data_IF_462143378092
#
_entry.id   IF_462143378092
#
_cell.length_a   1.000
_cell.length_b   1.000
_cell.length_c   1.000
_cell.angle_alpha   90.00
_cell.angle_beta   90.00
_cell.angle_gamma   90.00
#
_symmetry.space_group_name_H-M   'P 1'
#
loop_
_entity.id
_entity.type
_entity.pdbx_description
1 polymer ?
#
# COMPACT_ATOMS: atom_id res chain seq x y z
N UNK A 1 -16.10 1.11 3.78
CA UNK A 1 -16.05 0.45 4.70
C UNK A 1 -15.89 -0.95 4.83
N UNK A 2 -17.55 -1.74 5.34
CA UNK A 2 -17.89 -2.56 4.81
C UNK A 2 -17.18 -3.84 4.38
N UNK A 3 -17.02 -3.50 3.00
CA UNK A 3 -16.41 -4.09 1.75
C UNK A 3 -15.07 -4.25 2.11
N UNK A 4 -14.10 -3.00 2.57
CA UNK A 4 -12.79 -3.18 3.57
C UNK A 4 -12.90 -4.03 4.57
N UNK A 5 -13.95 -3.95 5.55
CA UNK A 5 -14.01 -4.81 6.67
C UNK A 5 -14.21 -6.42 6.18
N UNK A 6 -14.32 -6.52 5.34
CA UNK A 6 -15.13 -8.04 4.63
C UNK A 6 -14.09 -8.49 4.66
N UNK A 7 -13.41 -8.01 3.25
CA UNK A 7 -12.13 -8.07 2.53
C UNK A 7 -10.82 -8.62 4.15
N UNK A 8 -10.90 -7.46 4.76
CA UNK A 8 -10.11 -7.86 5.86
C UNK A 8 -10.36 -8.79 6.60
N UNK A 9 -11.89 -9.77 6.90
CA UNK A 9 -12.16 -10.78 7.63
C UNK A 9 -11.59 -11.92 7.23
N UNK A 10 -11.93 -11.90 4.87
CA UNK A 10 -11.63 -12.36 4.76
C UNK A 10 -10.17 -12.88 5.02
N UNK A 11 -9.47 -11.99 4.44
CA UNK A 11 -7.91 -12.37 4.54
C UNK A 11 -7.15 -12.87 5.68
N UNK A 12 -7.99 -12.92 6.97
CA UNK A 12 -7.49 -12.95 8.29
C UNK A 12 -8.43 -14.35 8.00
N UNK A 13 -9.22 -14.84 7.50
CA UNK A 13 -9.40 -16.34 7.72
C UNK A 13 -9.02 -17.18 6.91
N UNK A 14 -7.88 -16.91 5.88
CA UNK A 14 -7.24 -17.61 5.20
C UNK A 14 -5.99 -17.94 5.97
N UNK A 15 -5.81 -17.43 7.02
CA UNK A 15 -4.49 -17.81 7.65
C UNK A 15 -4.84 -19.18 8.60
N UNK A 16 -6.15 -19.82 8.74
CA UNK A 16 -6.46 -20.86 9.19
C UNK A 16 -6.85 -22.23 8.18
N UNK A 17 -6.40 -21.85 6.76
CA UNK A 17 -6.39 -22.96 5.64
C UNK A 17 -5.29 -23.75 5.69
N UNK A 18 -5.35 -25.06 5.01
CA UNK A 18 -4.39 -26.03 4.74
C UNK A 18 -3.48 -25.31 3.19
N UNK A 19 -2.28 -25.75 3.45
CA UNK A 19 -1.15 -25.35 2.20
C UNK A 19 -2.08 -25.79 0.90
N UNK A 20 -2.87 -27.14 1.00
CA UNK A 20 -3.32 -27.31 -0.58
C UNK A 20 -4.66 -26.24 -0.93
N UNK A 21 -5.35 -25.86 -0.28
CA UNK A 21 -6.33 -24.70 -0.48
C UNK A 21 -6.04 -23.48 -0.69
N UNK A 22 -4.77 -22.93 -0.42
CA UNK A 22 -4.05 -21.89 -0.38
C UNK A 22 -3.37 -21.88 -1.85
N UNK A 23 -2.95 -23.26 -2.49
CA UNK A 23 -2.06 -23.24 -3.78
C UNK A 23 -3.40 -23.39 -4.65
N UNK A 24 -4.39 -24.30 -4.10
CA UNK A 24 -5.82 -24.28 -5.16
C UNK A 24 -6.69 -22.47 -5.18
N UNK A 25 -6.40 -21.98 -4.76
CA UNK A 25 -6.92 -20.55 -4.17
C UNK A 25 -6.02 -19.62 -5.05
N UNK A 26 -4.23 -20.17 -5.46
CA UNK A 26 -3.48 -19.38 -6.21
C UNK A 26 -3.41 -19.48 -7.54
N UNK A 27 -3.80 -21.05 -7.92
CA UNK A 27 -4.18 -21.36 -8.98
C UNK A 27 -5.11 -20.60 -10.11
N UNK A 28 -6.54 -20.42 -9.04
CA UNK A 28 -7.90 -19.94 -9.59
C UNK A 28 -7.67 -18.79 -9.63
N UNK A 29 -6.92 -18.02 -8.52
CA UNK A 29 -6.32 -16.56 -9.01
C UNK A 29 -5.75 -15.84 -10.11
N UNK A 30 -4.60 -16.81 -10.15
CA UNK A 30 -4.03 -16.52 -11.25
C UNK A 30 -4.83 -16.76 -12.43
N UNK A 31 -5.44 -17.92 -12.90
CA UNK A 31 -6.19 -17.97 -13.79
C UNK A 31 -7.23 -16.67 -14.17
N UNK A 32 -7.92 -16.51 -13.19
CA UNK A 32 -8.87 -14.75 -13.38
C UNK A 32 -7.68 -13.73 -13.76
N UNK A 33 -7.00 -13.42 -13.52
CA UNK A 33 -6.38 -12.41 -13.67
C UNK A 33 -5.45 -12.63 -14.66
N UNK A 34 -5.13 -13.73 -15.69
CA UNK A 34 -4.32 -13.55 -16.58
C UNK A 34 -5.26 -13.78 -17.78
N UNK A 35 -6.18 -14.32 -17.64
CA UNK A 35 -7.43 -14.07 -18.13
C UNK A 35 -8.19 -12.93 -18.75
N UNK A 36 -7.91 -11.92 -17.70
CA UNK A 36 -8.88 -10.69 -17.53
C UNK A 36 -8.15 -9.63 -17.91
N UNK A 37 -6.91 -9.83 -18.25
CA UNK A 37 -5.46 -8.89 -18.29
C UNK A 37 -5.82 -9.27 -20.36
N UNK A 38 -5.56 -10.60 -20.58
CA UNK A 38 -5.69 -11.03 -22.01
C UNK A 38 -6.72 -10.31 -23.19
N UNK A 39 -8.30 -10.68 -21.82
CA UNK A 39 -9.46 -10.36 -22.91
C UNK A 39 -9.83 -8.72 -22.95
N UNK A 40 -9.13 -8.15 -21.34
CA UNK A 40 -9.81 -6.80 -21.24
C UNK A 40 -8.71 -5.53 -21.17
N UNK A 41 -7.95 -6.25 -21.63
CA UNK A 41 -6.54 -5.05 -21.62
C UNK A 41 -6.32 -4.92 -22.84
N UNK A 42 -5.65 -3.85 -23.30
CA UNK A 42 -5.89 -4.01 -25.03
C UNK A 42 -3.96 -4.60 -25.26
N UNK A 43 -3.14 -3.62 -24.07
CA UNK A 43 -1.50 -3.61 -23.94
C UNK A 43 -1.59 -4.92 -24.12
N UNK A 44 -1.72 -5.91 -22.90
CA UNK A 44 -1.79 -7.45 -22.61
C UNK A 44 -1.73 -8.23 -23.78
N UNK A 45 -3.21 -7.85 -24.56
CA UNK A 45 -3.92 -9.02 -25.77
C UNK A 45 -3.21 -8.73 -26.81
N UNK A 46 -2.46 -7.82 -27.42
CA UNK A 46 -1.42 -7.31 -28.59
C UNK A 46 0.22 -7.77 -28.07
N UNK A 47 0.49 -7.64 -27.11
CA UNK A 47 1.96 -8.13 -26.38
C UNK A 47 1.94 -9.80 -26.74
N UNK A 48 1.24 -10.62 -25.92
CA UNK A 48 0.89 -11.94 -25.72
C UNK A 48 0.84 -12.56 -27.32
N UNK A 49 -0.47 -11.95 -28.08
CA UNK A 49 -0.24 -12.34 -29.51
C UNK A 49 0.50 -12.43 -30.25
N UNK A 50 1.10 -11.26 -30.24
CA UNK A 50 2.85 -11.44 -31.18
C UNK A 50 3.86 -11.96 -30.56
N UNK A 51 3.98 -12.29 -29.03
CA UNK A 51 4.61 -13.24 -28.92
C UNK A 51 4.19 -14.72 -28.84
N UNK A 52 3.14 -15.11 -29.08
CA UNK A 52 2.52 -16.60 -29.69
C UNK A 52 2.17 -17.08 -27.97
N UNK A 53 1.77 -16.06 -27.21
CA UNK A 53 1.05 -16.47 -25.84
C UNK A 53 -0.58 -16.39 -25.60
N UNK A 54 -1.01 -17.90 -25.20
CA UNK A 54 -2.20 -17.50 -24.62
C UNK A 54 -2.78 -17.80 -22.87
N UNK A 55 -3.62 -17.39 -22.98
CA UNK A 55 -3.90 -17.35 -21.29
C UNK A 55 -3.97 -18.76 -20.53
N UNK A 56 -4.09 -19.82 -21.68
CA UNK A 56 -4.30 -21.41 -21.14
C UNK A 56 -2.74 -22.26 -21.36
N UNK A 57 -1.63 -21.07 -21.65
CA UNK A 57 -0.65 -21.44 -21.46
C UNK A 57 0.42 -21.12 -19.96
N UNK A 58 -0.57 -20.38 -19.45
CA UNK A 58 0.05 -19.87 -18.00
C UNK A 58 -1.41 -20.54 -16.52
N UNK A 59 -0.84 -22.03 -16.57
CA UNK A 59 -1.65 -22.54 -15.32
C UNK A 59 -1.15 -22.26 -14.03
N UNK A 60 0.25 -22.24 -13.62
CA UNK A 60 0.69 -22.05 -12.58
C UNK A 60 1.78 -21.15 -12.14
N UNK A 61 2.23 -20.80 -11.09
CA UNK A 61 3.48 -19.29 -10.76
C UNK A 61 4.62 -19.90 -11.96
N UNK A 62 5.03 -21.00 -12.02
CA UNK A 62 6.42 -21.32 -12.79
C UNK A 62 5.61 -21.04 -14.38
N UNK A 63 4.85 -20.73 -14.48
CA UNK A 63 4.44 -20.45 -16.01
C UNK A 63 4.84 -19.15 -16.33
N UNK A 64 4.47 -18.03 -15.45
CA UNK A 64 4.52 -16.16 -14.93
C UNK A 64 6.04 -16.26 -15.69
N UNK A 65 6.97 -17.03 -15.79
CA UNK A 65 8.59 -17.14 -16.26
C UNK A 65 7.94 -16.41 -18.00
N UNK A 66 6.87 -17.12 -18.67
CA UNK A 66 6.71 -17.11 -19.88
C UNK A 66 6.51 -15.54 -20.10
N UNK A 67 5.85 -14.83 -19.59
CA UNK A 67 5.15 -13.69 -19.58
C UNK A 67 6.25 -13.06 -19.68
N UNK A 68 6.56 -11.62 -20.70
CA UNK A 68 7.37 -10.90 -20.48
C UNK A 68 7.15 -9.59 -19.37
N UNK A 69 8.63 -9.49 -19.51
CA UNK A 69 8.58 -8.76 -18.35
C UNK A 69 8.21 -7.06 -19.18
N UNK A 70 7.27 -6.23 -18.56
CA UNK A 70 6.95 -4.85 -18.64
C UNK A 70 7.68 -3.88 -17.68
N UNK A 71 8.32 -3.02 -18.48
CA UNK A 71 9.34 -1.64 -17.26
C UNK A 71 8.06 -0.46 -17.69
N UNK A 72 8.62 0.34 -16.09
CA UNK A 72 7.77 1.28 -16.36
C UNK A 72 7.66 2.74 -17.36
N UNK A 73 9.01 2.54 -18.53
CA UNK A 73 8.85 3.86 -19.64
C UNK A 73 8.33 2.60 -20.33
N UNK A 74 7.77 1.68 -20.58
CA UNK A 74 6.90 0.53 -21.45
C UNK A 74 5.45 1.24 -21.10
N UNK A 75 4.79 1.15 -20.10
CA UNK A 75 3.68 1.80 -19.46
C UNK A 75 3.85 3.34 -19.91
N UNK A 76 4.17 4.37 -19.34
CA UNK A 76 4.20 5.42 -19.93
C UNK A 76 3.99 5.49 -21.34
N UNK A 77 4.89 4.57 -22.22
CA UNK A 77 4.54 5.09 -23.56
C UNK A 77 3.37 4.39 -24.20
N UNK A 78 2.61 3.37 -23.51
CA UNK A 78 1.81 2.94 -24.18
C UNK A 78 0.49 2.93 -23.22
N UNK A 79 0.27 3.71 -22.31
CA UNK A 79 -0.64 4.41 -20.85
C UNK A 79 -1.96 4.40 -21.02
N UNK A 80 -2.40 4.67 -22.07
CA UNK A 80 -3.83 4.33 -22.49
C UNK A 80 -4.17 3.07 -22.93
N UNK A 81 -3.42 2.27 -23.88
CA UNK A 81 -3.77 0.84 -23.61
C UNK A 81 -3.37 -0.24 -22.25
N UNK A 82 -3.16 0.20 -21.50
CA UNK A 82 -2.86 -0.52 -19.92
C UNK A 82 -4.30 -0.41 -19.42
N UNK A 83 -5.10 0.61 -19.65
CA UNK A 83 -6.40 0.76 -18.87
C UNK A 83 -7.29 -0.52 -19.54
N UNK A 84 -8.22 -1.42 -18.80
CA UNK A 84 -8.91 -1.97 -18.96
C UNK A 84 -10.10 -1.36 -19.83
N UNK A 85 -10.75 -2.24 -20.79
CA UNK A 85 -11.60 -1.18 -21.75
C UNK A 85 -12.83 -1.48 -21.23
N UNK A 86 -13.53 -2.19 -20.18
CA UNK A 86 -14.56 -2.01 -19.12
C UNK A 86 -14.38 -0.49 -18.17
N UNK A 87 -13.56 0.37 -18.23
CA UNK A 87 -12.94 1.39 -17.22
C UNK A 87 -12.01 2.20 -18.03
N UNK A 88 -12.55 2.17 -19.45
CA UNK A 88 -11.98 3.34 -20.39
C UNK A 88 -13.00 4.95 -20.53
N UNK A 89 -14.12 4.60 -20.56
CA UNK A 89 -15.13 5.80 -20.06
C UNK A 89 -14.81 6.49 -18.94
N UNK A 90 -14.77 5.89 -18.10
CA UNK A 90 -14.53 6.07 -16.68
C UNK A 90 -13.58 7.37 -16.58
N UNK A 91 -12.58 6.17 -17.13
CA UNK A 91 -11.12 7.07 -17.07
C UNK A 91 -10.78 8.50 -17.71
N UNK A 92 -11.70 8.31 -18.90
CA UNK A 92 -11.94 9.43 -20.08
C UNK A 92 -12.70 10.15 -19.64
N UNK A 93 -13.53 10.25 -18.57
CA UNK A 93 -14.75 11.31 -18.33
C UNK A 93 -14.30 11.87 -16.82
N UNK A 94 -12.94 11.26 -16.47
CA UNK A 94 -12.75 11.30 -14.85
C UNK A 94 -13.50 11.78 -14.31
N UNK A 95 -14.49 10.32 -14.00
CA UNK A 95 -15.45 9.89 -13.50
C UNK A 95 -14.96 9.41 -11.76
N UNK A 96 -14.57 10.52 -11.14
CA UNK A 96 -13.67 10.09 -9.32
C UNK A 96 -14.80 10.16 -8.61
N UNK A 97 -15.90 9.50 -8.96
CA UNK A 97 -17.06 9.56 -7.50
C UNK A 97 -16.92 7.43 -7.76
N UNK A 98 -16.42 7.04 -8.71
CA UNK A 98 -16.33 5.55 -9.09
C UNK A 98 -14.98 4.79 -9.13
N UNK A 99 -13.69 5.71 -9.32
CA UNK A 99 -12.66 5.86 -9.51
C UNK A 99 -11.64 6.53 -8.59
N UNK A 100 -10.81 5.79 -8.03
CA UNK A 100 -9.76 6.55 -7.46
C UNK A 100 -8.24 6.62 -8.25
N UNK A 101 -7.10 6.97 -7.89
CA UNK A 101 -6.28 6.92 -8.20
C UNK A 101 -4.71 7.49 -7.18
N UNK A 102 -3.97 6.77 -7.51
CA UNK A 102 -2.25 7.52 -7.28
C UNK A 102 -1.39 7.48 -8.37
N UNK A 103 -0.35 8.34 -7.61
CA UNK A 103 0.45 9.39 -8.68
C UNK A 103 1.59 9.24 -8.02
N UNK A 104 2.46 8.63 -8.54
CA UNK A 104 3.92 9.13 -8.42
C UNK A 104 4.41 10.18 -9.16
N UNK A 105 5.49 10.73 -7.50
CA UNK A 105 6.24 12.15 -7.72
C UNK A 105 7.21 12.08 -8.97
N UNK A 106 7.27 10.97 -10.10
CA UNK A 106 8.69 10.92 -10.71
C UNK A 106 9.35 12.24 -10.88
N UNK A 107 10.34 11.58 -10.94
CA UNK A 107 11.47 12.54 -11.52
C UNK A 107 11.90 13.18 -12.70
N UNK A 108 10.79 12.71 -14.11
CA UNK A 108 10.91 12.85 -15.20
C UNK A 108 10.25 13.62 -16.26
N UNK A 109 9.68 14.48 -14.61
CA UNK A 109 8.01 15.36 -14.87
C UNK A 109 6.59 15.25 -15.57
N UNK A 110 6.46 14.04 -16.38
CA UNK A 110 6.00 13.18 -16.45
C UNK A 110 5.16 12.32 -15.18
N UNK A 111 4.26 12.07 -14.31
CA UNK A 111 3.47 11.11 -13.06
C UNK A 111 2.87 10.18 -13.95
N UNK A 112 3.07 9.09 -13.39
CA UNK A 112 2.57 7.70 -14.01
C UNK A 112 1.27 7.84 -12.59
N UNK A 113 0.09 7.92 -13.37
CA UNK A 113 -1.16 7.71 -12.46
C UNK A 113 -1.63 5.66 -12.56
N UNK A 114 -1.92 5.95 -11.75
CA UNK A 114 -2.88 4.19 -11.51
C UNK A 114 -4.23 4.47 -11.04
N UNK A 115 -5.24 3.76 -11.60
CA UNK A 115 -6.70 3.97 -11.09
C UNK A 115 -6.90 2.65 -10.45
N UNK A 116 -8.06 2.89 -9.88
CA UNK A 116 -8.45 1.48 -8.78
C UNK A 116 -10.27 2.04 -8.48
N UNK A 117 -10.99 0.91 -8.80
CA UNK A 117 -12.31 1.03 -8.45
C UNK A 117 -12.34 1.11 -6.91
N UNK A 118 -13.64 1.00 -6.26
CA UNK A 118 -14.28 1.02 -5.24
C UNK A 118 -13.82 -0.75 -4.51
N UNK A 119 -14.05 -1.68 -4.99
CA UNK A 119 -13.50 -3.21 -4.86
C UNK A 119 -11.98 -3.09 -4.59
N UNK A 120 -11.41 -2.53 -5.71
CA UNK A 120 -9.90 -2.61 -5.30
C UNK A 120 -9.11 -1.95 -4.41
N UNK A 121 -9.79 -0.74 -4.06
CA UNK A 121 -9.41 0.07 -3.15
C UNK A 121 -9.93 -0.08 -1.62
N UNK A 122 -10.78 -1.12 -1.33
CA UNK A 122 -11.34 -1.63 -0.09
C UNK A 122 -10.81 -3.05 -0.02
N UNK A 123 -9.97 -3.39 -1.06
CA UNK A 123 -8.59 -4.52 -0.80
C UNK A 123 -7.43 -4.09 -0.57
N UNK A 124 -7.34 -3.63 -0.93
CA UNK A 124 -6.08 -2.63 -0.93
C UNK A 124 -6.16 -1.58 0.99
N UNK A 125 -7.14 -1.27 1.28
CA UNK A 125 -7.47 -0.85 2.73
C UNK A 125 -7.20 -2.00 3.59
N UNK A 126 -7.83 -3.41 3.39
CA UNK A 126 -7.64 -3.95 4.21
C UNK A 126 -6.01 -4.93 4.14
N UNK A 127 -5.29 -5.18 3.23
CA UNK A 127 -4.27 -5.77 2.69
C UNK A 127 -2.86 -4.87 3.30
N UNK A 128 -3.33 -3.58 3.92
CA UNK A 128 -2.68 -2.81 4.57
C UNK A 128 -2.58 -2.87 5.73
N UNK A 129 -4.30 -2.99 6.57
CA UNK A 129 -4.51 -3.23 7.56
C UNK A 129 -4.42 -4.27 8.08
N UNK A 130 -4.66 -5.49 7.67
CA UNK A 130 -3.70 -6.84 8.48
C UNK A 130 -1.77 -6.95 8.18
N UNK A 131 -1.51 -5.76 7.61
CA UNK A 131 -0.03 -5.77 7.26
C UNK A 131 0.16 -4.74 8.85
N UNK A 132 -0.64 -4.06 9.12
CA UNK A 132 -0.40 -3.43 10.48
C UNK A 132 -0.69 -4.27 11.52
N UNK A 133 -1.87 -5.04 11.26
CA UNK A 133 -2.17 -5.77 12.44
C UNK A 133 -0.77 -6.96 12.72
N UNK A 134 -0.48 -7.46 11.64
CA UNK A 134 0.91 -8.23 11.30
C UNK A 134 1.93 -7.45 12.10
N UNK A 135 2.02 -6.84 12.20
CA UNK A 135 3.46 -6.04 12.76
C UNK A 135 2.93 -5.72 14.11
N UNK A 136 1.94 -5.98 15.11
CA UNK A 136 1.81 -5.74 16.06
C UNK A 136 0.69 -4.85 16.64
N UNK A 137 0.16 -3.55 15.34
CA UNK A 137 -0.52 -2.51 15.57
C UNK A 137 -2.02 -2.95 15.95
N UNK A 138 -2.58 -2.18 17.31
CA UNK A 138 -3.69 -2.33 18.01
C UNK A 138 -4.67 -1.53 16.94
N UNK A 139 -5.46 -2.31 16.05
CA UNK A 139 -6.27 -0.95 15.36
C UNK A 139 -7.35 0.04 16.04
N UNK A 140 -7.49 -0.24 17.64
CA UNK A 140 -7.92 0.35 18.20
C UNK A 140 -7.26 1.60 19.60
N UNK A 141 -6.45 1.52 18.79
CA UNK A 141 -5.44 2.51 19.62
C UNK A 141 -4.76 3.82 18.32
N UNK A 142 -4.64 4.72 18.57
CA UNK A 142 -3.80 6.14 17.79
C UNK A 142 -2.39 5.43 16.87
N UNK A 143 -2.59 5.48 15.39
CA UNK A 143 -1.82 5.53 15.00
C UNK A 143 -0.86 6.82 15.01
N UNK A 144 0.66 7.09 15.46
CA UNK A 144 1.42 8.22 15.29
C UNK A 144 2.20 8.47 13.40
N UNK A 145 1.36 8.97 13.16
CA UNK A 145 1.55 8.75 11.16
C UNK A 145 2.05 9.78 10.45
N UNK A 146 3.54 9.79 10.11
CA UNK A 146 4.22 10.77 9.41
C UNK A 146 3.68 10.20 7.68
N UNK A 147 3.55 11.84 7.13
CA UNK A 147 3.33 11.97 6.10
C UNK A 147 3.35 13.05 5.42
N UNK A 148 3.11 13.29 4.01
CA UNK A 148 3.23 14.77 3.44
C UNK A 148 2.52 15.67 3.72
N UNK A 149 0.86 15.12 3.89
CA UNK A 149 -0.37 15.88 4.05
C UNK A 149 -0.90 15.74 5.05
N UNK A 150 -1.70 16.47 6.16
CA UNK A 150 -2.72 16.69 6.74
C UNK A 150 -3.72 16.01 6.42
N UNK A 151 -4.03 14.36 6.63
CA UNK A 151 -5.35 14.19 6.35
C UNK A 151 -6.71 13.96 6.83
N UNK A 152 -7.68 13.72 6.35
CA UNK A 152 -8.73 13.92 7.51
C UNK A 152 -8.93 12.34 7.51
N UNK A 153 -9.17 11.71 9.02
CA UNK A 153 -9.48 10.45 9.43
C UNK A 153 -10.70 10.06 8.64
N UNK A 154 -10.88 9.16 8.18
CA UNK A 154 -12.00 8.61 7.26
C UNK A 154 -13.53 8.59 8.82
N UNK A 155 -14.34 8.70 8.54
CA UNK A 155 -15.60 9.13 9.14
C UNK A 155 -15.96 8.05 10.28
N UNK A 156 -15.84 6.94 9.87
CA UNK A 156 -15.95 5.35 10.92
C UNK A 156 -14.69 5.48 11.75
N UNK A 157 -13.69 6.19 11.94
CA UNK A 157 -12.09 6.11 12.34
C UNK A 157 -13.16 7.23 13.48
N UNK A 158 -13.44 8.05 13.08
CA UNK A 158 -13.69 9.81 14.30
C UNK A 158 -14.99 8.79 14.99
N UNK A 159 -15.72 8.10 14.69
CA UNK A 159 -16.78 8.05 14.78
C UNK A 159 -16.56 6.54 16.08
N UNK A 160 -15.92 5.12 15.45
CA UNK A 160 -15.69 4.60 16.27
C UNK A 160 -14.39 4.22 16.90
N UNK A 161 -13.73 5.04 16.55
CA UNK A 161 -12.01 4.82 16.93
C UNK A 161 -11.31 4.52 16.04
N UNK A 162 -11.72 3.50 15.69
CA UNK A 162 -11.17 2.31 14.83
C UNK A 162 -9.63 3.53 13.52
N UNK A 163 -8.51 2.50 13.42
CA UNK A 163 -7.64 2.78 12.71
C UNK A 163 -7.70 4.39 12.60
N UNK A 164 -7.52 4.97 13.93
CA UNK A 164 -7.47 6.55 14.01
C UNK A 164 -5.67 7.20 14.13
N UNK A 165 -5.57 8.02 12.80
CA UNK A 165 -4.30 8.56 12.66
C UNK A 165 -4.13 9.68 13.00
N UNK A 166 -2.94 10.22 14.20
CA UNK A 166 -2.52 11.30 14.17
C UNK A 166 -1.49 11.86 13.38
N UNK A 167 -1.38 12.34 12.17
CA UNK A 167 -0.89 12.82 11.59
C UNK A 167 0.17 13.92 12.07
N UNK A 168 1.34 13.58 11.79
CA UNK A 168 2.73 14.42 11.66
C UNK A 168 3.05 14.54 10.05
N UNK A 169 3.00 16.15 10.15
CA UNK A 169 3.45 16.31 8.40
C UNK A 169 5.29 16.27 8.88
N UNK A 170 5.30 16.26 7.33
CA UNK A 170 6.71 15.68 7.00
C UNK A 170 7.71 17.17 7.07
N UNK A 171 7.39 18.75 6.67
CA UNK A 171 7.86 19.92 6.99
C UNK A 171 7.98 20.23 7.73
N UNK A 172 7.93 19.63 9.18
CA UNK A 172 8.67 19.59 10.77
C UNK A 172 9.70 18.70 10.74
N UNK A 173 10.56 19.67 11.75
CA UNK A 173 11.86 19.63 12.06
C UNK A 173 11.97 18.01 13.17
N UNK A 174 13.10 17.65 13.91
CA UNK A 174 13.25 16.95 14.36
C UNK A 174 12.67 17.16 15.99
N UNK A 175 13.06 18.88 16.57
CA UNK A 175 12.78 18.72 17.72
C UNK A 175 10.95 19.03 17.87
N UNK A 176 10.67 19.50 16.54
CA UNK A 176 8.90 20.11 16.60
C UNK A 176 8.18 18.62 16.71
N UNK A 177 8.89 17.58 16.08
CA UNK A 177 8.27 16.13 15.98
C UNK A 177 8.43 15.50 17.17
N UNK A 178 9.52 15.64 18.07
CA UNK A 178 9.92 15.05 19.13
C UNK A 178 9.01 15.70 20.10
N UNK A 179 8.92 16.91 20.56
CA UNK A 179 7.44 17.75 21.29
C UNK A 179 6.48 17.64 20.99
N UNK A 180 5.89 17.10 19.79
CA UNK A 180 4.33 16.26 19.82
C UNK A 180 4.78 14.78 20.22
N UNK A 181 5.57 14.43 19.73
CA UNK A 181 5.73 12.75 20.18
C UNK A 181 5.32 12.62 21.75
N UNK A 182 5.91 13.82 22.50
CA UNK A 182 6.13 13.79 23.96
C UNK A 182 4.63 14.22 24.75
N UNK A 183 4.37 15.10 23.87
CA UNK A 183 2.80 15.53 24.38
C UNK A 183 1.95 14.35 24.21
N UNK A 184 2.16 13.74 22.74
CA UNK A 184 0.69 12.25 22.35
C UNK A 184 1.23 11.50 22.91
N UNK A 185 2.16 10.75 23.73
CA UNK A 185 2.92 10.02 23.97
C UNK A 185 2.40 8.12 23.29
N UNK A 186 2.81 8.43 22.06
CA UNK A 186 2.14 7.39 21.27
C UNK A 186 2.63 6.08 21.41
N UNK A 187 1.49 4.87 21.59
CA UNK A 187 1.47 3.62 21.88
C UNK A 187 2.74 3.04 20.51
N UNK A 188 1.63 3.32 19.32
CA UNK A 188 2.01 3.22 17.85
C UNK A 188 2.78 3.84 16.79
N UNK A 189 3.89 3.87 16.23
CA UNK A 189 4.08 4.91 15.38
C UNK A 189 4.47 4.29 13.84
N UNK A 190 4.10 5.24 12.90
CA UNK A 190 4.42 4.75 11.49
C UNK A 190 5.11 5.67 10.93
N UNK A 191 6.41 5.32 10.42
CA UNK A 191 7.47 6.59 10.01
C UNK A 191 8.40 6.10 9.19
N UNK A 192 8.58 7.24 8.35
CA UNK A 192 10.08 6.67 7.60
C UNK A 192 11.28 6.41 8.44
N UNK A 193 12.13 5.59 8.38
CA UNK A 193 12.95 5.37 8.77
C UNK A 193 14.16 6.15 9.08
N UNK A 194 14.36 7.28 7.91
CA UNK A 194 15.76 8.41 7.82
C UNK A 194 15.15 9.22 9.21
N UNK A 195 13.75 9.54 9.13
CA UNK A 195 13.39 10.15 10.12
C UNK A 195 13.61 10.38 11.30
N UNK A 196 12.85 8.64 11.86
CA UNK A 196 13.17 8.60 12.90
C UNK A 196 14.39 8.24 13.78
N UNK A 197 15.51 8.02 12.84
CA UNK A 197 17.00 7.96 12.92
C UNK A 197 17.20 9.40 13.59
N UNK A 198 17.10 10.22 12.84
CA UNK A 198 17.58 11.60 12.66
C UNK A 198 16.92 12.06 14.08
N UNK A 199 15.52 11.70 14.71
CA UNK A 199 14.59 12.18 15.88
C UNK A 199 15.71 11.58 17.42
N UNK A 200 15.95 10.15 16.71
CA UNK A 200 17.05 9.25 17.54
C UNK A 200 18.12 9.92 17.71
N UNK A 201 19.02 10.12 16.71
CA UNK A 201 20.30 11.16 16.85
C UNK A 201 19.96 11.99 17.79
N UNK A 202 19.35 13.06 17.59
CA UNK A 202 19.12 14.32 18.32
C UNK A 202 18.67 13.81 20.08
N UNK A 203 18.00 13.09 19.93
CA UNK A 203 17.97 12.48 21.47
C UNK A 203 18.98 11.92 21.94
N UNK A 204 19.80 10.66 21.64
CA UNK A 204 21.34 10.82 22.15
C UNK A 204 22.06 11.62 22.21
N UNK A 205 22.34 12.73 21.32
CA UNK A 205 22.78 13.74 21.40
C UNK A 205 22.94 14.80 22.36
N UNK A 206 21.44 15.25 22.57
CA UNK A 206 21.20 16.12 23.65
C UNK A 206 21.01 15.86 24.33
N UNK A 207 21.05 14.20 25.07
CA UNK A 207 20.84 13.43 25.99
C UNK A 207 19.35 13.53 26.82
N UNK A 208 18.75 13.50 25.92
CA UNK A 208 17.26 13.72 26.29
C UNK A 208 15.97 12.89 26.67
N UNK A 209 15.61 13.07 27.99
CA UNK A 209 14.76 12.00 28.61
C UNK A 209 13.52 11.89 27.78
N UNK A 210 13.13 10.97 26.96
CA UNK A 210 11.69 10.52 26.62
C UNK A 210 10.51 9.86 27.78
N UNK A 211 9.83 10.90 28.04
CA UNK A 211 8.63 10.37 28.57
C UNK A 211 7.51 9.11 28.15
N UNK A 212 8.11 8.43 27.49
CA UNK A 212 6.72 7.34 26.66
C UNK A 212 7.87 6.35 25.83
N UNK A 213 7.38 5.14 25.86
CA UNK A 213 8.18 4.30 25.53
C UNK A 213 6.94 3.26 24.28
N UNK A 214 6.88 3.39 22.81
CA UNK A 214 6.15 3.09 21.87
C UNK A 214 6.05 1.50 22.10
N UNK A 215 5.01 0.26 21.88
CA UNK A 215 4.52 -0.75 21.84
C UNK A 215 5.34 -1.32 20.47
N UNK A 216 5.15 -0.66 19.11
CA UNK A 216 5.55 -0.67 18.04
C UNK A 216 6.11 0.27 16.91
N UNK A 217 6.89 0.05 16.53
CA UNK A 217 7.74 0.87 15.43
C UNK A 217 7.29 0.11 14.47
N UNK A 218 6.54 1.07 12.95
CA UNK A 218 6.39 0.55 12.00
C UNK A 218 7.25 1.25 10.40
N UNK A 219 8.21 1.27 10.10
CA UNK A 219 8.93 2.14 9.29
C UNK A 219 7.86 1.54 7.68
N UNK A 220 8.25 2.33 7.07
CA UNK A 220 7.84 1.93 5.46
C UNK A 220 9.11 3.25 4.47
N UNK A 221 8.53 3.33 3.12
CA UNK A 221 9.04 3.47 2.04
C UNK A 221 10.55 3.88 1.76
N UNK A 222 11.20 3.46 2.70
CA UNK A 222 12.84 3.39 2.83
C UNK A 222 13.12 2.14 3.15
N UNK A 223 14.40 1.91 2.81
CA UNK A 223 15.02 0.59 3.52
C UNK A 223 15.28 1.06 5.64
N UNK A 224 15.11 0.26 6.21
CA UNK A 224 15.52 0.04 7.69
C UNK A 224 17.02 -0.73 7.61
N UNK A 225 17.74 0.04 7.44
CA UNK A 225 19.30 -0.34 7.81
C UNK A 225 19.40 -1.10 9.55
N UNK A 226 20.65 -1.47 9.32
CA UNK A 226 21.00 -2.18 11.00
C UNK A 226 21.04 -0.69 11.89
N UNK A 227 22.03 0.16 10.97
CA UNK A 227 22.35 0.63 11.74
C UNK A 227 21.33 1.89 12.34
N UNK A 228 20.59 2.25 11.79
CA UNK A 228 19.10 3.14 11.64
C UNK A 228 18.29 2.19 12.51
N UNK A 229 17.90 0.70 12.96
CA UNK A 229 17.24 0.20 13.63
C UNK A 229 17.90 -0.04 14.83
N UNK A 230 19.06 0.07 15.35
CA UNK A 230 19.97 -0.04 16.38
C UNK A 230 19.52 1.13 17.47
N UNK A 231 19.88 2.70 16.32
CA UNK A 231 19.62 3.75 16.98
C UNK A 231 18.40 4.36 17.05
N UNK A 232 17.50 3.69 16.84
CA UNK A 232 16.20 4.12 16.55
C UNK A 232 15.43 3.39 18.00
#
# INVERSE_FOLDING_TARGET
>A
MLESLYKLYWYISLKKIDEKKIQDLKKERLKEIVNYAYENVPFYRKLWKKVGISPNDIKDEEDLKKLPIIDKKTIKRNYHSFISREYKDFVNQLNFQFLFFRQTSGSTGKPLRVYFDIPTKAYLDAVYANALVYAGYNPFKPLLYYWWSMRENKWYSKIFGYFKKIFVPIHWNELKQLEFMQKIKPEYIYYYPSQLFFIAKYILHNNVKLNFKPKAIITHAEILTETMRKTI
#
